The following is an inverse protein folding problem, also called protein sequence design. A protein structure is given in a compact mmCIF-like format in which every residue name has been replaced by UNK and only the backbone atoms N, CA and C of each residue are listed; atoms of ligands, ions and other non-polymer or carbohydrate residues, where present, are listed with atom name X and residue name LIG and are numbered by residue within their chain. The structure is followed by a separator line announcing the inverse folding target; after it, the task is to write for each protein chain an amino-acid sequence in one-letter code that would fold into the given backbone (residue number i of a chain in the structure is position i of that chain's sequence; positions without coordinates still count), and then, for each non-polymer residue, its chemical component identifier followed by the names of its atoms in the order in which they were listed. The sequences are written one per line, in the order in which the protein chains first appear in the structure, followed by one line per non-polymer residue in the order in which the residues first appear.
data_IF_190927471217
#
_entry.id   IF_190927471217
#
_cell.length_a   1.000
_cell.length_b   1.000
_cell.length_c   1.000
_cell.angle_alpha   90.00
_cell.angle_beta   90.00
_cell.angle_gamma   90.00
#
_symmetry.space_group_name_H-M   'P 1'
#
loop_
_entity.id
_entity.type
_entity.pdbx_description
1 polymer ?
#
# COMPACT_ATOMS: atom_id res chain seq x y z
N UNK A 1 42.19 -21.69 16.42
CA UNK A 1 41.57 -20.15 15.89
C UNK A 1 42.92 -19.39 15.05
N UNK A 2 44.02 -19.56 15.00
CA UNK A 2 45.02 -18.89 14.52
C UNK A 2 44.90 -19.20 12.98
N UNK A 3 44.92 -20.29 12.18
CA UNK A 3 45.14 -20.83 10.99
C UNK A 3 43.78 -20.02 10.31
N UNK A 4 42.62 -20.50 10.54
CA UNK A 4 41.30 -20.05 9.33
C UNK A 4 41.25 -18.27 9.08
N UNK A 5 42.12 -17.59 10.14
CA UNK A 5 42.26 -16.39 10.41
C UNK A 5 43.46 -15.82 10.15
N UNK A 6 44.17 -16.67 10.01
CA UNK A 6 45.96 -16.23 9.10
C UNK A 6 45.55 -16.76 7.45
N UNK A 7 44.53 -17.65 7.07
CA UNK A 7 44.53 -17.98 5.87
C UNK A 7 43.19 -17.06 5.31
N UNK A 8 42.51 -16.40 5.94
CA UNK A 8 41.46 -15.28 5.55
C UNK A 8 42.49 -13.91 5.04
N UNK A 9 43.51 -13.81 5.71
CA UNK A 9 44.31 -12.46 5.53
C UNK A 9 45.63 -12.95 4.60
N UNK A 10 45.81 -13.85 4.50
CA UNK A 10 46.83 -14.33 3.35
C UNK A 10 46.03 -13.95 1.73
N UNK A 11 45.06 -14.32 1.27
CA UNK A 11 44.68 -14.34 0.00
C UNK A 11 44.68 -13.26 -0.47
N UNK A 12 45.47 -12.26 -0.81
CA UNK A 12 45.73 -11.37 -2.37
C UNK A 12 45.28 -10.03 -1.76
N UNK A 13 44.85 -9.83 -0.47
CA UNK A 13 44.48 -7.94 -0.08
C UNK A 13 46.12 -7.72 0.14
N UNK A 14 46.21 -6.44 -0.57
CA UNK A 14 47.26 -5.50 0.21
C UNK A 14 46.62 -4.97 1.61
N UNK A 15 46.75 -5.56 2.56
CA UNK A 15 45.87 -4.89 3.63
C UNK A 15 46.45 -3.69 4.43
N UNK A 16 48.05 -3.47 4.08
CA UNK A 16 48.40 -2.14 3.87
C UNK A 16 47.86 -0.75 3.35
N UNK A 17 47.81 -0.98 1.80
CA UNK A 17 47.37 0.16 1.27
C UNK A 17 45.92 0.48 2.15
N UNK A 18 45.17 -0.83 2.12
CA UNK A 18 43.74 -0.96 2.53
C UNK A 18 43.44 0.32 4.13
N UNK A 19 44.19 -0.02 4.90
CA UNK A 19 44.80 1.25 5.81
C UNK A 19 45.09 2.08 5.39
N UNK A 20 46.45 2.41 4.51
CA UNK A 20 46.63 4.02 4.02
C UNK A 20 45.77 4.82 3.34
N UNK A 21 44.87 3.78 2.67
CA UNK A 21 43.47 4.56 1.65
C UNK A 21 42.29 4.94 2.80
N UNK A 22 42.58 4.18 3.61
CA UNK A 22 41.61 4.59 5.25
C UNK A 22 42.19 5.57 6.29
N UNK A 23 43.22 5.89 6.50
CA UNK A 23 44.41 6.13 7.43
C UNK A 23 43.29 7.30 7.82
N UNK A 24 43.07 8.59 7.50
CA UNK A 24 42.35 9.75 7.93
C UNK A 24 40.99 9.25 8.91
N UNK A 25 39.78 8.08 8.32
CA UNK A 25 38.95 7.48 8.89
C UNK A 25 39.55 6.86 9.99
N UNK A 26 40.18 6.43 10.11
CA UNK A 26 41.02 5.24 11.46
C UNK A 26 41.33 6.65 12.07
N UNK A 27 41.89 7.58 12.12
CA UNK A 27 42.74 8.13 13.05
C UNK A 27 41.63 9.16 13.69
N UNK A 28 40.41 9.53 12.56
CA UNK A 28 39.02 10.13 13.56
C UNK A 28 38.78 9.03 14.53
N UNK A 29 38.62 8.06 14.12
CA UNK A 29 37.54 7.05 14.83
C UNK A 29 38.08 6.52 16.44
N UNK A 30 39.54 5.85 15.89
CA UNK A 30 40.19 4.78 16.62
C UNK A 30 40.16 5.82 17.82
N UNK A 31 40.12 4.73 19.22
CA UNK A 31 40.51 5.04 20.29
C UNK A 31 41.95 4.48 20.99
N UNK A 32 43.38 4.71 20.93
CA UNK A 32 44.08 4.52 21.03
C UNK A 32 44.41 3.24 21.94
N UNK A 33 43.63 3.56 23.09
CA UNK A 33 43.53 3.65 24.36
C UNK A 33 42.97 1.46 24.85
N UNK A 34 41.66 1.94 23.45
CA UNK A 34 40.58 0.64 23.38
C UNK A 34 41.95 -0.71 23.10
N UNK A 35 42.88 -0.60 21.95
CA UNK A 35 43.41 -1.41 20.98
C UNK A 35 45.36 -1.33 21.91
N UNK A 36 45.62 -0.48 22.30
CA UNK A 36 46.99 -0.40 22.37
C UNK A 36 47.70 -1.55 23.73
N UNK A 37 46.57 -1.86 24.33
CA UNK A 37 46.50 -2.98 25.69
C UNK A 37 46.90 -4.15 24.59
N UNK A 38 45.85 -4.62 23.52
CA UNK A 38 46.00 -5.93 23.04
C UNK A 38 47.28 -5.93 22.03
N UNK A 39 47.13 -4.82 21.56
CA UNK A 39 48.68 -4.60 20.51
C UNK A 39 50.17 -5.10 21.15
N UNK A 40 50.29 -4.65 22.53
CA UNK A 40 51.39 -4.55 23.52
C UNK A 40 51.45 -6.07 23.79
N UNK A 41 49.95 -7.36 24.01
CA UNK A 41 49.89 -8.22 24.27
C UNK A 41 50.62 -9.39 23.24
N UNK A 42 50.13 -8.79 22.29
CA UNK A 42 50.65 -9.52 20.83
C UNK A 42 52.12 -9.42 20.11
N UNK A 43 52.56 -7.85 21.53
CA UNK A 43 54.20 -8.17 21.07
C UNK A 43 53.89 -7.39 19.77
N UNK A 44 53.08 -6.48 19.14
CA UNK A 44 53.37 -5.40 18.53
C UNK A 44 53.84 -3.97 18.59
N UNK A 45 53.47 -3.64 20.01
CA UNK A 45 53.83 -2.83 20.39
C UNK A 45 55.05 -2.99 21.29
N UNK A 46 55.98 -2.29 21.46
CA UNK A 46 56.80 -2.12 22.50
C UNK A 46 56.29 -0.89 24.15
N UNK A 47 57.22 -1.46 25.13
CA UNK A 47 57.22 -0.43 25.69
C UNK A 47 57.19 1.07 25.91
N UNK A 48 58.52 1.12 25.25
CA UNK A 48 58.39 2.41 24.64
C UNK A 48 57.33 3.01 23.52
N UNK A 49 56.89 2.29 22.36
CA UNK A 49 55.83 2.79 22.17
C UNK A 49 54.79 3.02 22.64
N UNK A 50 54.23 2.05 23.12
CA UNK A 50 53.04 2.02 24.16
C UNK A 50 53.01 3.27 24.86
N UNK A 51 53.78 3.59 25.45
CA UNK A 51 54.09 4.54 26.79
C UNK A 51 53.74 6.12 25.59
N UNK A 52 54.20 5.93 24.35
CA UNK A 52 53.81 7.41 23.28
C UNK A 52 52.42 7.65 23.00
N UNK A 53 52.02 6.26 22.45
CA UNK A 53 50.69 5.84 22.32
C UNK A 53 49.41 5.96 23.65
N UNK A 54 49.61 5.80 24.35
CA UNK A 54 48.85 6.07 25.48
C UNK A 54 49.39 7.31 26.07
N UNK A 55 50.17 8.20 25.94
CA UNK A 55 50.47 9.29 26.71
C UNK A 55 48.92 10.39 26.51
N UNK A 56 48.46 11.22 28.16
CA UNK A 56 47.02 11.77 27.96
C UNK A 56 47.37 12.84 27.47
N UNK A 57 48.82 13.46 27.24
CA UNK A 57 49.03 14.70 27.03
C UNK A 57 48.85 15.23 25.49
N UNK A 58 49.09 14.25 24.66
CA UNK A 58 48.93 13.99 23.32
C UNK A 58 47.55 13.88 22.97
N UNK A 59 46.92 14.76 22.08
CA UNK A 59 45.55 14.18 21.22
C UNK A 59 44.88 13.13 20.49
N UNK A 60 44.45 12.31 20.50
CA UNK A 60 43.92 11.18 20.29
C UNK A 60 44.07 11.01 18.84
N UNK A 61 43.96 11.90 17.90
CA UNK A 61 44.34 12.04 16.56
C UNK A 61 45.59 11.82 16.20
N UNK A 62 46.82 12.68 17.11
CA UNK A 62 48.39 12.16 16.96
C UNK A 62 48.58 10.78 17.35
N UNK A 63 47.88 10.52 18.47
CA UNK A 63 48.17 8.98 19.12
C UNK A 63 47.42 8.07 18.43
N UNK A 64 47.01 8.11 17.23
CA UNK A 64 46.30 7.17 16.60
C UNK A 64 46.83 7.13 15.67
N UNK A 65 47.85 8.31 14.90
CA UNK A 65 48.34 8.55 13.44
C UNK A 65 50.06 7.75 14.09
N UNK A 66 50.32 8.12 15.17
CA UNK A 66 51.73 7.29 15.81
C UNK A 66 51.41 5.98 16.15
N UNK A 67 50.27 5.25 16.50
CA UNK A 67 49.61 3.85 16.66
C UNK A 67 49.38 3.16 15.37
N UNK A 68 49.46 3.65 14.64
CA UNK A 68 49.24 3.03 12.42
C UNK A 68 50.51 3.31 12.08
N UNK A 69 51.54 4.33 12.21
CA UNK A 69 52.58 4.43 11.31
C UNK A 69 53.47 3.15 11.94
N UNK A 70 52.97 3.11 13.26
CA UNK A 70 53.76 1.91 14.03
C UNK A 70 53.27 0.50 13.75
N UNK A 71 51.79 0.32 13.43
CA UNK A 71 51.16 -1.12 13.04
C UNK A 71 51.50 -1.26 11.40
N UNK A 72 52.03 -0.42 10.54
CA UNK A 72 52.07 0.07 9.58
C UNK A 72 53.95 -0.51 8.73
N UNK A 73 54.45 0.01 9.85
CA UNK A 73 56.09 -0.49 10.03
C UNK A 73 56.53 -2.02 10.44
N UNK A 74 55.64 -2.84 10.69
CA UNK A 74 55.18 -4.14 11.37
C UNK A 74 55.20 -5.00 10.25
N UNK A 75 55.81 -6.05 9.84
CA UNK A 75 55.19 -6.93 9.32
C UNK A 75 54.03 -7.30 8.82
N UNK A 76 53.58 -7.49 7.83
CA UNK A 76 51.71 -8.42 7.61
C UNK A 76 51.47 -8.85 8.87
N UNK A 77 52.27 -9.47 9.79
CA UNK A 77 51.56 -9.96 10.78
C UNK A 77 51.12 -8.76 12.34
N UNK A 78 51.64 -7.87 12.23
CA UNK A 78 51.07 -6.13 12.74
C UNK A 78 49.83 -5.83 11.97
N UNK A 79 49.52 -5.83 10.85
CA UNK A 79 48.42 -5.27 9.84
C UNK A 79 47.30 -6.32 10.54
N UNK A 80 47.63 -7.46 9.95
CA UNK A 80 46.81 -8.97 10.86
C UNK A 80 45.88 -8.72 11.73
N UNK A 81 46.68 -8.61 13.04
CA UNK A 81 46.53 -8.70 14.41
C UNK A 81 45.58 -6.97 14.18
N UNK A 82 46.26 -5.88 14.19
CA UNK A 82 45.59 -4.81 14.15
C UNK A 82 43.88 -4.64 13.72
N UNK A 83 43.54 -5.50 11.99
CA UNK A 83 42.56 -5.74 11.87
C UNK A 83 41.93 -6.27 12.28
N UNK A 84 42.52 -7.44 12.73
CA UNK A 84 41.68 -8.70 14.10
C UNK A 84 41.16 -7.61 15.21
N UNK A 85 41.73 -6.83 15.78
CA UNK A 85 41.59 -6.06 17.16
C UNK A 85 40.65 -5.32 16.70
N UNK A 86 40.50 -4.59 15.59
CA UNK A 86 39.14 -3.33 14.98
C UNK A 86 38.04 -4.13 14.68
N UNK A 87 38.38 -5.42 14.32
CA UNK A 87 36.73 -6.02 14.07
C UNK A 87 36.10 -6.66 15.42
N UNK A 88 36.92 -6.59 17.00
CA UNK A 88 35.88 -6.78 17.90
C UNK A 88 35.94 -5.71 18.42
N UNK A 89 36.68 -4.43 18.65
CA UNK A 89 36.29 -3.13 19.34
C UNK A 89 35.91 -1.90 18.46
N UNK A 90 36.20 -2.37 16.95
CA UNK A 90 35.43 -1.51 16.33
C UNK A 90 34.63 -2.02 15.11
N UNK A 91 33.91 -2.71 15.17
CA UNK A 91 33.08 -3.88 13.96
C UNK A 91 32.77 -3.03 12.87
N UNK A 92 31.94 -2.20 12.90
CA UNK A 92 31.62 -1.12 12.07
C UNK A 92 32.98 -0.31 11.25
N UNK A 93 34.35 0.09 11.85
CA UNK A 93 35.22 0.47 11.31
C UNK A 93 35.68 -0.98 10.63
N UNK A 94 36.03 -1.57 11.02
CA UNK A 94 36.53 -3.05 10.33
C UNK A 94 35.58 -2.95 9.03
N UNK A 95 33.89 -3.34 8.98
CA UNK A 95 33.26 -3.93 8.06
C UNK A 95 33.37 -2.52 6.54
N UNK A 96 33.71 -1.46 7.29
CA UNK A 96 34.10 0.10 6.42
C UNK A 96 35.34 0.03 5.72
N UNK A 97 36.22 -0.46 5.80
CA UNK A 97 37.73 -0.91 5.99
C UNK A 97 37.78 -2.25 4.60
N UNK A 98 37.43 -3.02 5.46
CA UNK A 98 37.35 -4.29 4.68
C UNK A 98 36.54 -4.78 3.97
N UNK A 99 34.92 -4.33 3.91
CA UNK A 99 34.10 -5.17 2.86
C UNK A 99 33.87 -5.94 4.02
N UNK A 100 34.37 -6.73 4.85
CA UNK A 100 33.84 -8.06 5.70
C UNK A 100 33.15 -8.12 6.73
N UNK A 101 32.57 -9.60 7.28
CA UNK A 101 32.10 -9.25 8.23
C UNK A 101 32.83 -8.96 9.66
N UNK A 102 32.61 -8.90 10.75
CA UNK A 102 33.43 -9.02 11.66
C UNK A 102 33.59 -9.93 12.16
N UNK A 103 35.06 -10.45 12.75
CA UNK A 103 35.07 -11.58 13.69
C UNK A 103 34.28 -12.30 14.83
N UNK A 104 34.05 -13.53 14.98
CA UNK A 104 33.65 -13.78 16.19
C UNK A 104 34.53 -13.24 17.23
N UNK A 105 33.90 -13.24 18.39
CA UNK A 105 34.87 -13.01 19.47
C UNK A 105 35.45 -14.49 19.87
N UNK A 106 36.92 -14.07 20.69
CA UNK A 106 37.43 -15.50 21.23
C UNK A 106 36.43 -15.60 22.33
N UNK A 107 36.99 -16.98 22.65
CA UNK A 107 36.11 -17.61 24.38
C UNK A 107 36.27 -16.84 25.54
N UNK A 108 37.73 -16.65 25.45
CA UNK A 108 38.75 -15.54 26.44
C UNK A 108 38.19 -14.02 26.57
N UNK A 109 37.54 -13.48 25.75
CA UNK A 109 37.20 -12.23 25.95
C UNK A 109 36.85 -11.43 27.62
N UNK A 110 37.65 -10.81 27.95
CA UNK A 110 37.30 -9.92 29.64
C UNK A 110 36.08 -9.28 29.30
N UNK A 111 35.35 -9.30 30.31
CA UNK A 111 33.84 -8.57 30.99
C UNK A 111 33.82 -7.11 30.61
N UNK A 112 34.96 -6.55 30.73
CA UNK A 112 35.06 -5.21 30.78
C UNK A 112 34.79 -4.98 28.92
N UNK A 113 35.57 -5.53 27.64
CA UNK A 113 35.79 -5.61 26.57
C UNK A 113 34.16 -6.34 26.19
N UNK A 114 33.64 -7.36 26.78
CA UNK A 114 32.44 -7.27 25.99
C UNK A 114 31.16 -6.49 26.38
N UNK A 115 31.01 -5.73 26.99
CA UNK A 115 30.53 -4.24 27.39
C UNK A 115 30.20 -3.23 26.35
N UNK A 116 32.11 -3.09 25.39
CA UNK A 116 31.97 -2.24 24.38
C UNK A 116 31.34 -3.11 22.90
N UNK A 117 31.83 -4.07 22.92
CA UNK A 117 30.94 -4.60 22.01
C UNK A 117 29.46 -4.19 21.89
N UNK A 118 28.81 -5.58 22.89
CA UNK A 118 27.70 -5.35 23.13
C UNK A 118 27.01 -3.61 23.37
N UNK A 119 27.76 -2.94 23.82
CA UNK A 119 27.02 -1.75 23.21
C UNK A 119 27.11 -1.06 22.40
N UNK A 120 28.11 -1.19 21.32
CA UNK A 120 28.21 -1.03 19.71
C UNK A 120 27.39 -1.36 19.34
N UNK A 121 27.53 -2.62 18.73
CA UNK A 121 27.05 -3.58 17.98
C UNK A 121 25.58 -4.21 18.54
N UNK A 122 25.04 -4.08 19.60
CA UNK A 122 23.79 -4.60 19.85
C UNK A 122 22.65 -3.24 20.07
N UNK A 123 23.21 -2.29 20.56
CA UNK A 123 22.98 -0.30 19.99
C UNK A 123 22.49 -0.41 18.87
N UNK A 124 23.65 -0.21 17.91
CA UNK A 124 23.18 0.23 16.45
C UNK A 124 22.67 -1.18 16.18
N UNK A 125 22.54 -2.52 16.08
CA UNK A 125 21.42 -3.26 15.52
C UNK A 125 20.10 -2.78 15.67
N UNK A 126 19.96 -2.76 17.42
CA UNK A 126 18.60 -2.49 17.68
C UNK A 126 18.00 -1.04 17.01
N UNK A 127 18.64 -0.03 17.23
CA UNK A 127 18.38 1.15 16.63
C UNK A 127 18.10 1.10 14.96
N UNK A 128 19.14 0.20 14.52
CA UNK A 128 18.66 0.29 12.68
C UNK A 128 17.24 -0.80 12.39
N UNK A 129 16.83 -1.68 13.71
CA UNK A 129 15.84 -2.43 13.69
C UNK A 129 14.78 -1.73 13.69
N UNK A 130 14.51 -0.74 14.54
CA UNK A 130 13.71 -0.12 15.24
C UNK A 130 13.39 0.97 14.27
N UNK A 131 14.13 1.46 13.69
CA UNK A 131 14.28 2.65 12.77
C UNK A 131 13.69 1.56 11.67
N UNK A 132 14.01 0.78 10.52
CA UNK A 132 13.13 -0.26 9.93
C UNK A 132 11.74 -0.40 10.20
N UNK A 133 11.41 -0.95 11.64
CA UNK A 133 9.94 -0.89 11.78
C UNK A 133 9.31 -0.33 12.32
N UNK A 134 9.66 1.14 12.10
CA UNK A 134 9.27 2.70 12.58
C UNK A 134 8.87 2.94 10.81
N UNK A 135 9.72 2.88 10.17
CA UNK A 135 9.57 2.85 8.74
C UNK A 135 8.35 2.43 7.70
N UNK A 136 8.76 0.91 7.91
CA UNK A 136 7.58 -0.29 7.48
C UNK A 136 6.16 0.27 8.08
N UNK A 137 6.46 0.40 9.62
CA UNK A 137 4.57 1.14 9.97
C UNK A 137 4.41 2.21 9.32
N UNK A 138 4.69 3.33 9.14
CA UNK A 138 4.94 4.54 8.53
C UNK A 138 4.22 4.16 7.10
N UNK A 139 4.99 3.60 6.18
CA UNK A 139 5.00 3.05 4.76
C UNK A 139 3.25 2.06 4.84
N UNK A 140 3.17 1.24 5.74
CA UNK A 140 1.52 0.85 5.79
C UNK A 140 0.65 2.04 6.10
N UNK A 141 1.04 2.47 7.08
CA UNK A 141 -0.14 3.55 7.12
C UNK A 141 -0.84 4.60 6.44
N UNK A 142 0.45 5.00 5.66
CA UNK A 142 0.24 5.45 4.29
C UNK A 142 -0.02 4.94 2.89
N UNK A 143 -0.23 3.49 2.84
CA UNK A 143 -0.57 2.61 2.40
C UNK A 143 -2.43 2.65 2.56
N UNK A 144 -2.34 2.42 3.46
CA UNK A 144 -4.05 2.10 3.96
C UNK A 144 -4.28 3.54 3.86
N UNK A 145 -4.45 4.70 4.25
CA UNK A 145 -4.79 5.98 3.86
C UNK A 145 -4.96 6.42 2.59
N UNK A 146 -3.91 5.86 1.20
CA UNK A 146 -3.71 5.89 0.11
C UNK A 146 -5.22 5.08 -0.39
N UNK A 147 -5.55 3.77 -0.10
CA UNK A 147 -6.50 2.86 -0.52
C UNK A 147 -7.94 3.17 -0.28
N UNK A 148 -7.75 3.57 1.17
CA UNK A 148 -9.17 4.22 1.98
C UNK A 148 -9.70 5.68 0.68
N UNK A 149 -8.59 6.65 0.30
CA UNK A 149 -8.91 7.40 -0.24
C UNK A 149 -9.75 7.01 -1.56
N UNK A 150 -9.15 6.09 -2.13
CA UNK A 150 -9.38 5.65 -3.75
C UNK A 150 -10.78 5.17 -3.86
N UNK A 151 -10.87 4.27 -2.40
CA UNK A 151 -12.38 3.54 -2.16
C UNK A 151 -13.33 5.02 -1.99
N UNK A 152 -13.18 5.95 -1.13
CA UNK A 152 -14.23 7.49 -0.62
C UNK A 152 -14.29 7.86 -2.67
N UNK A 153 -13.53 8.02 -3.32
CA UNK A 153 -13.43 8.59 -4.31
C UNK A 153 -13.94 8.06 -5.37
N UNK A 154 -14.34 6.80 -5.42
CA UNK A 154 -14.90 5.92 -6.05
C UNK A 154 -16.07 5.82 -6.14
N UNK A 155 -16.66 5.87 -3.78
CA UNK A 155 -18.10 5.55 -3.68
C UNK A 155 -18.24 7.17 -4.01
N UNK A 156 -17.99 8.28 -4.09
CA UNK A 156 -18.21 9.80 -4.87
C UNK A 156 -18.63 9.66 -5.71
N UNK A 157 -17.72 9.25 -7.04
CA UNK A 157 -18.12 9.21 -8.29
C UNK A 157 -19.01 8.65 -8.65
N UNK A 158 -19.75 7.31 -8.31
CA UNK A 158 -20.94 6.09 -7.85
C UNK A 158 -22.19 7.12 -7.41
N UNK A 159 -21.78 7.74 -6.26
CA UNK A 159 -22.97 8.57 -6.07
C UNK A 159 -23.51 9.55 -7.25
N UNK A 160 -22.01 10.41 -7.23
CA UNK A 160 -22.70 11.02 -8.55
C UNK A 160 -23.10 11.10 -9.94
N UNK A 161 -23.01 9.69 -10.67
CA UNK A 161 -23.13 9.07 -11.48
C UNK A 161 -25.13 8.70 -11.06
N UNK A 162 -25.42 7.93 -10.02
CA UNK A 162 -26.68 7.51 -9.53
C UNK A 162 -27.85 8.77 -9.52
N UNK A 163 -26.95 9.87 -8.80
CA UNK A 163 -27.77 11.25 -8.71
C UNK A 163 -28.07 11.65 -10.16
N UNK A 164 -27.17 11.71 -11.15
CA UNK A 164 -27.49 12.14 -12.58
C UNK A 164 -28.58 11.15 -12.92
N UNK A 165 -28.37 10.19 -12.82
CA UNK A 165 -29.74 9.36 -13.30
C UNK A 165 -30.74 9.49 -12.78
N UNK A 166 -31.27 9.54 -11.11
CA UNK A 166 -32.18 10.19 -10.78
C UNK A 166 -33.44 11.36 -11.30
N UNK A 167 -31.89 12.21 -11.43
CA UNK A 167 -32.89 13.53 -12.00
C UNK A 167 -32.88 13.11 -13.74
N UNK A 168 -32.56 12.56 -14.95
CA UNK A 168 -32.83 12.16 -16.00
C UNK A 168 -34.01 11.19 -15.26
N UNK A 169 -34.59 10.31 -14.67
CA UNK A 169 -35.16 9.55 -14.49
C UNK A 169 -36.44 10.52 -13.82
N UNK A 170 -36.71 11.83 -12.94
CA UNK A 170 -37.44 12.28 -12.73
C UNK A 170 -37.87 12.92 -14.15
N UNK A 171 -36.85 13.99 -14.79
CA UNK A 171 -37.00 14.65 -15.60
C UNK A 171 -38.43 13.40 -16.88
N UNK A 172 -38.01 12.34 -17.26
CA UNK A 172 -38.61 11.72 -17.77
C UNK A 172 -40.48 11.62 -17.04
N UNK A 173 -40.17 10.89 -15.85
CA UNK A 173 -41.44 11.07 -15.02
C UNK A 173 -42.11 11.98 -15.50
N UNK A 174 -41.53 13.22 -15.65
CA UNK A 174 -42.44 14.45 -15.72
C UNK A 174 -42.92 15.03 -16.87
N UNK A 175 -41.93 14.63 -17.75
CA UNK A 175 -42.20 14.65 -19.54
C UNK A 175 -44.04 13.29 -19.52
N UNK A 176 -43.53 12.17 -18.71
CA UNK A 176 -45.03 11.47 -19.14
C UNK A 176 -45.93 11.90 -18.58
N UNK A 177 -46.05 12.62 -17.40
CA UNK A 177 -47.04 12.83 -16.28
C UNK A 177 -47.51 14.25 -17.11
N UNK A 178 -46.91 15.14 -17.73
CA UNK A 178 -47.58 15.97 -18.42
C UNK A 178 -48.57 15.22 -19.71
N UNK A 179 -47.85 14.83 -20.46
CA UNK A 179 -48.48 13.96 -21.65
C UNK A 179 -49.88 12.95 -21.13
N UNK A 180 -49.44 11.92 -19.98
CA UNK A 180 -51.04 11.84 -19.61
C UNK A 180 -51.94 12.61 -18.96
N UNK A 181 -51.68 13.41 -18.74
CA UNK A 181 -51.98 14.57 -18.25
C UNK A 181 -52.97 15.84 -19.31
N UNK A 182 -52.39 15.56 -20.34
CA UNK A 182 -53.28 16.02 -22.04
C UNK A 182 -53.96 15.32 -22.38
N UNK A 183 -53.85 14.12 -22.31
CA UNK A 183 -54.15 12.88 -22.80
C UNK A 183 -55.69 12.63 -21.98
N UNK A 184 -55.96 12.91 -20.78
CA UNK A 184 -56.96 13.07 -19.89
C UNK A 184 -57.94 13.93 -20.46
N UNK A 185 -57.73 15.52 -20.28
CA UNK A 185 -57.97 16.40 -20.77
C UNK A 185 -58.45 16.14 -22.26
N UNK A 186 -58.30 15.51 -22.77
CA UNK A 186 -58.87 15.06 -24.01
C UNK A 186 -59.82 14.23 -24.21
N UNK A 187 -59.48 13.73 -23.54
CA UNK A 187 -60.89 12.28 -22.98
C UNK A 187 -61.79 12.72 -22.39
N UNK A 188 -61.66 13.90 -21.43
CA UNK A 188 -63.19 14.38 -21.27
C UNK A 188 -63.45 15.37 -21.99
N UNK A 189 -62.80 16.25 -22.74
CA UNK A 189 -63.92 16.50 -23.93
C UNK A 189 -64.40 15.93 -24.70
N UNK A 190 -63.75 14.66 -25.51
CA UNK A 190 -64.24 13.65 -25.91
C UNK A 190 -65.62 13.03 -25.43
N UNK A 191 -65.60 13.06 -24.55
CA UNK A 191 -66.52 12.39 -23.58
C UNK A 191 -67.77 13.77 -23.42
N UNK A 192 -67.62 14.87 -23.46
CA UNK A 192 -68.45 16.14 -23.17
C UNK A 192 -69.11 16.26 -24.57
N UNK A 193 -68.34 16.02 -25.55
CA UNK A 193 -69.04 16.19 -26.53
C UNK A 193 -70.04 14.84 -27.32
N UNK A 194 -69.88 13.66 -27.10
CA UNK A 194 -70.12 12.65 -27.14
C UNK A 194 -71.36 12.66 -26.15
N UNK A 195 -71.47 13.19 -25.61
CA UNK A 195 -72.67 13.65 -23.90
C UNK A 195 -73.90 14.76 -24.97
N UNK A 196 -72.78 15.52 -25.52
CA UNK A 196 -74.01 16.42 -26.28
C UNK A 196 -74.45 16.01 -27.75
N UNK A 197 -74.20 14.81 -28.19
CA UNK A 197 -74.37 14.12 -29.30
C UNK A 197 -75.67 13.16 -29.03
N UNK A 198 -75.51 12.68 -27.84
CA UNK A 198 -76.56 11.49 -27.22
C UNK A 198 -77.83 12.65 -27.12
N UNK A 199 -77.65 14.26 -26.61
CA UNK A 199 -78.91 14.68 -26.17
C UNK A 199 -79.08 15.23 -27.72
N UNK A 200 -78.74 15.23 -28.43
CA UNK A 200 -79.42 16.28 -30.07
C UNK A 200 -80.08 14.06 -30.49
N UNK A 201 -79.53 13.78 -30.36
CA UNK A 201 -80.25 12.40 -31.07
C UNK A 201 -81.48 11.72 -30.33
N UNK A 202 -81.39 11.81 -29.00
CA UNK A 202 -82.57 12.09 -28.44
C UNK A 202 -83.87 13.28 -28.60
N UNK A 203 -82.91 14.58 -28.95
CA UNK A 203 -84.32 15.45 -29.43
C UNK A 203 -84.61 15.06 -30.64
N UNK A 204 -83.82 14.56 -31.75
CA UNK A 204 -84.50 14.11 -32.73
C UNK A 204 -85.34 13.12 -32.85
N UNK A 205 -85.11 12.25 -32.16
CA UNK A 205 -85.86 10.53 -31.89
C UNK A 205 -86.87 11.23 -31.33
N UNK A 206 -87.33 12.45 -30.23
CA UNK A 206 -88.25 12.75 -29.66
C UNK A 206 -89.15 13.54 -30.77
N UNK A 207 -88.59 14.38 -31.70
CA UNK A 207 -88.86 15.57 -32.68
C UNK A 207 -89.65 14.35 -34.00
N UNK A 208 -89.21 13.04 -34.34
CA UNK A 208 -89.66 12.20 -35.46
C UNK A 208 -90.74 11.10 -34.56
N UNK A 209 -90.46 11.28 -33.51
CA UNK A 209 -91.51 9.99 -33.14
C UNK A 209 -93.54 10.92 -32.46
N UNK A 210 -92.38 12.43 -32.34
CA UNK A 210 -93.93 13.43 -32.32
C UNK A 210 -94.66 13.87 -33.61
N UNK A 211 -94.38 13.45 -34.69
CA UNK A 211 -94.21 14.08 -36.04
C UNK A 211 -95.06 12.53 -36.73
N UNK A 212 -94.72 11.38 -35.98
CA UNK A 212 -95.83 10.16 -36.50
C UNK A 212 -97.82 10.01 -35.93
N UNK A 213 -97.87 11.06 -35.93
CA UNK A 213 -99.24 11.51 -35.46
C UNK A 213 -100.15 12.06 -36.71
N UNK A 214 -99.65 12.13 -37.82
CA UNK A 214 -100.18 12.59 -39.06
C UNK A 214 -100.38 11.79 -40.44
N UNK A 215 -101.16 10.52 -40.31
CA UNK A 215 -101.44 9.79 -41.01
C UNK A 215 -100.27 8.62 -42.07
N UNK A 216 -100.96 7.53 -42.23
CA UNK A 216 -100.32 6.49 -42.84
C UNK A 216 -99.62 6.85 -44.52
N UNK A 217 -98.60 6.85 -44.66
CA UNK A 217 -98.29 6.45 -46.49
C UNK A 217 -97.90 5.37 -46.75
N UNK A 218 -98.44 4.31 -46.76
CA UNK A 218 -97.81 3.10 -47.60
C UNK A 218 -97.27 3.92 -48.67
N UNK A 219 -95.51 3.14 -49.08
CA UNK A 219 -95.14 3.19 -49.97
C UNK A 219 -94.43 1.98 -50.00
N UNK A 220 -94.67 1.16 -50.25
CA UNK A 220 -94.01 0.00 -51.34
C UNK A 220 -92.68 -0.63 -50.99
N UNK A 221 -92.42 -1.70 -50.72
CA UNK A 221 -91.40 -2.36 -51.10
C UNK A 221 -90.81 -2.51 -52.07
N UNK A 222 -89.46 -1.67 -52.59
CA UNK A 222 -88.68 -2.44 -53.30
C UNK A 222 -87.51 -2.69 -53.19
N UNK A 223 -86.79 -4.30 -52.98
CA UNK A 223 -85.78 -4.96 -52.83
C UNK A 223 -84.79 -4.32 -53.33
N UNK A 224 -83.41 -3.67 -52.14
CA UNK A 224 -82.13 -4.05 -53.32
C UNK A 224 -81.26 -4.31 -51.82
N UNK A 225 -80.72 -5.33 -51.86
CA UNK A 225 -79.09 -5.23 -51.04
C UNK A 225 -79.28 -4.78 -49.74
N UNK A 226 -78.96 -5.93 -49.12
CA UNK A 226 -78.33 -6.34 -47.55
C UNK A 226 -77.12 -5.94 -48.07
N UNK A 227 -76.25 -4.82 -47.51
CA UNK A 227 -74.69 -4.29 -47.38
C UNK A 227 -74.66 -4.49 -45.97
N UNK A 228 -74.40 -5.43 -44.86
CA UNK A 228 -73.46 -5.37 -43.75
C UNK A 228 -72.76 -4.67 -44.10
N UNK A 229 -72.82 -3.38 -43.29
CA UNK A 229 -71.56 -2.84 -42.80
C UNK A 229 -71.56 -2.89 -41.54
N UNK A 230 -70.89 -4.17 -41.42
CA UNK A 230 -69.91 -4.81 -39.90
C UNK A 230 -68.56 -4.06 -40.32
N UNK A 231 -68.66 -2.43 -40.40
CA UNK A 231 -67.61 -1.50 -40.21
C UNK A 231 -66.83 -1.99 -38.91
N UNK A 232 -66.09 -2.89 -39.11
CA UNK A 232 -64.99 -3.53 -38.07
C UNK A 232 -63.69 -2.53 -38.11
N UNK A 233 -64.27 -1.17 -37.36
CA UNK A 233 -63.49 -0.41 -36.74
C UNK A 233 -62.64 -0.61 -35.67
N UNK A 234 -61.37 -1.44 -35.88
CA UNK A 234 -60.36 -2.47 -34.99
C UNK A 234 -60.06 -1.05 -35.04
N UNK A 235 -59.85 -1.21 -33.26
CA UNK A 235 -58.74 -0.44 -32.28
C UNK A 235 -57.92 -1.31 -32.53
N UNK A 236 -56.87 -0.81 -33.74
CA UNK A 236 -55.56 -1.29 -33.73
C UNK A 236 -55.13 -0.34 -32.47
N UNK A 237 -54.43 -0.94 -31.25
CA UNK A 237 -54.10 -0.69 -30.34
C UNK A 237 -52.59 -0.92 -30.68
N UNK A 238 -51.96 0.16 -31.41
CA UNK A 238 -50.58 -0.14 -31.75
C UNK A 238 -50.12 0.64 -30.19
N UNK A 239 -49.38 -0.70 -29.95
CA UNK A 239 -48.55 -0.82 -28.40
C UNK A 239 -47.42 -1.28 -29.10
N UNK A 240 -46.58 -0.22 -29.94
CA UNK A 240 -45.56 -0.68 -30.48
C UNK A 240 -44.56 0.59 -30.95
N UNK A 241 -44.70 1.40 -29.82
CA UNK A 241 -43.27 2.77 -29.36
C UNK A 241 -43.12 2.73 -27.66
N UNK A 242 -42.33 1.80 -26.89
CA UNK A 242 -41.36 1.79 -26.97
C UNK A 242 -40.42 0.48 -26.76
N UNK A 243 -40.55 -0.49 -28.08
CA UNK A 243 -39.43 -1.55 -27.44
C UNK A 243 -38.06 -1.82 -28.20
N UNK A 244 -37.50 -0.58 -28.17
CA UNK A 244 -36.16 -0.58 -28.35
C UNK A 244 -35.26 0.55 -27.86
N UNK A 245 -35.09 -0.05 -26.40
CA UNK A 245 -33.89 0.57 -25.71
C UNK A 245 -33.14 -0.29 -25.83
N UNK A 246 -31.94 -0.19 -26.55
CA UNK A 246 -30.93 -0.60 -26.62
C UNK A 246 -30.34 -1.47 -25.90
N UNK A 247 -30.37 -3.00 -25.77
CA UNK A 247 -29.77 -3.99 -24.99
C UNK A 247 -28.42 -3.71 -25.24
N UNK A 248 -28.01 -2.90 -24.73
CA UNK A 248 -26.31 -2.87 -24.98
C UNK A 248 -26.70 -3.81 -23.33
N UNK A 249 -25.62 -4.83 -23.21
CA UNK A 249 -25.43 -5.94 -22.44
C UNK A 249 -24.81 -5.59 -21.19
N UNK A 250 -25.66 -4.72 -19.92
CA UNK A 250 -25.30 -3.98 -18.79
C UNK A 250 -24.98 -5.07 -17.60
N UNK A 251 -25.44 -5.98 -18.12
CA UNK A 251 -25.03 -7.35 -17.16
C UNK A 251 -23.78 -7.66 -17.33
N UNK A 252 -22.60 -7.31 -18.95
CA UNK A 252 -21.52 -7.76 -19.29
C UNK A 252 -20.74 -6.75 -18.75
N UNK A 253 -21.10 -5.27 -18.49
CA UNK A 253 -20.14 -4.72 -18.42
C UNK A 253 -20.18 -4.51 -17.06
N UNK A 254 -20.91 -4.51 -15.99
CA UNK A 254 -21.20 -5.03 -14.55
C UNK A 254 -20.33 -5.69 -14.17
N UNK A 255 -20.34 -7.11 -15.02
CA UNK A 255 -19.39 -8.18 -14.45
C UNK A 255 -17.64 -7.62 -14.91
N UNK A 256 -17.21 -7.07 -16.43
CA UNK A 256 -16.33 -6.95 -16.50
C UNK A 256 -15.55 -5.90 -15.37
N UNK A 257 -16.48 -5.05 -14.89
CA UNK A 257 -15.94 -3.83 -13.67
C UNK A 257 -15.96 -4.43 -12.48
N UNK A 258 -16.78 -5.42 -12.23
CA UNK A 258 -16.50 -5.93 -10.56
C UNK A 258 -15.70 -6.91 -11.20
N UNK A 259 -15.27 -8.01 -11.65
CA UNK A 259 -13.92 -8.53 -11.68
C UNK A 259 -12.78 -7.90 -11.70
N UNK A 260 -12.48 -6.52 -12.61
CA UNK A 260 -11.60 -5.48 -12.54
C UNK A 260 -11.32 -5.49 -11.27
N UNK A 261 -12.74 -4.66 -10.55
CA UNK A 261 -12.39 -4.37 -9.40
C UNK A 261 -12.15 -5.46 -7.96
N UNK A 262 -12.70 -6.58 -8.50
CA UNK A 262 -11.91 -7.61 -7.47
C UNK A 262 -10.70 -8.13 -7.53
N UNK A 263 -10.11 -7.96 -8.74
CA UNK A 263 -8.43 -8.71 -9.31
C UNK A 263 -7.67 -7.55 -8.58
N UNK A 264 -8.02 -6.01 -8.54
CA UNK A 264 -7.34 -4.82 -7.84
C UNK A 264 -6.94 -5.22 -6.50
N UNK A 265 -8.51 -5.37 -5.88
CA UNK A 265 -8.75 -5.65 -4.46
C UNK A 265 -7.56 -7.06 -4.14
N UNK A 266 -7.11 -7.80 -4.89
CA UNK A 266 -6.72 -9.04 -4.37
C UNK A 266 -5.08 -8.60 -4.64
N UNK A 267 -4.75 -7.83 -5.58
CA UNK A 267 -3.50 -7.19 -5.64
C UNK A 267 -3.08 -6.46 -4.52
N UNK A 268 -3.52 -5.54 -4.18
CA UNK A 268 -3.77 -4.90 -2.82
C UNK A 268 -3.67 -5.53 -1.47
N UNK A 269 -4.74 -6.36 -1.22
CA UNK A 269 -4.35 -7.48 -0.31
C UNK A 269 -3.22 -8.63 0.08
N UNK A 270 -2.79 -8.68 -1.45
CA UNK A 270 -1.70 -9.06 -1.66
C UNK A 270 -0.35 -8.69 -1.19
N UNK A 271 -0.39 -7.35 -1.37
CA UNK A 271 0.89 -6.41 -1.12
C UNK A 271 1.13 -6.02 0.10
N UNK A 272 -0.37 -5.77 0.90
CA UNK A 272 -0.64 -5.67 2.14
C UNK A 272 -0.59 -6.77 3.13
N UNK A 273 -0.34 -7.90 2.63
CA UNK A 273 -0.14 -9.04 3.17
C UNK A 273 2.01 -9.51 3.38
N UNK A 274 2.16 -8.77 2.21
CA UNK A 274 3.30 -8.67 2.15
C UNK A 274 4.34 -7.74 2.88
N UNK A 275 3.38 -6.50 3.12
CA UNK A 275 4.13 -5.67 3.76
C UNK A 275 4.01 -6.27 5.77
N UNK A 276 2.83 -6.70 5.86
CA UNK A 276 2.41 -7.46 7.21
C UNK A 276 3.32 -8.15 7.96
N UNK A 277 3.91 -9.24 6.91
CA UNK A 277 4.80 -10.22 7.12
C UNK A 277 6.46 -9.61 6.84
N UNK A 278 6.68 -8.95 6.60
CA UNK A 278 7.60 -7.83 6.63
C UNK A 278 8.08 -6.85 8.15
N UNK A 279 7.00 -6.76 8.07
CA UNK A 279 6.56 -5.98 9.58
C UNK A 279 6.71 -7.05 10.70
N UNK A 280 6.31 -8.24 10.75
CA UNK A 280 6.09 -8.88 11.65
C UNK A 280 8.04 -9.71 11.91
N UNK A 281 8.45 -9.71 10.70
CA UNK A 281 9.82 -10.11 10.33
C UNK A 281 10.92 -9.21 11.17
N UNK A 282 10.88 -7.76 10.88
CA UNK A 282 11.22 -6.82 11.81
C UNK A 282 11.13 -6.83 13.51
N UNK A 283 9.92 -7.13 13.55
CA UNK A 283 9.37 -7.35 15.16
C UNK A 283 10.37 -8.71 16.24
N UNK A 284 10.15 -9.85 15.09
CA UNK A 284 10.74 -11.20 15.67
C UNK A 284 12.41 -10.43 15.85
N UNK A 285 12.99 -9.70 14.85
CA UNK A 285 14.76 -9.55 15.18
C UNK A 285 14.25 -8.52 15.49
N UNK A 286 14.04 -7.81 16.20
CA UNK A 286 14.05 -6.98 17.74
C UNK A 286 14.03 -7.33 19.18
N UNK A 287 13.07 -8.58 19.00
CA UNK A 287 12.65 -9.02 20.19
C UNK A 287 14.27 -10.10 20.32
N UNK A 288 14.49 -10.66 19.53
CA UNK A 288 15.32 -11.25 19.62
C UNK A 288 16.71 -10.73 20.00
N UNK A 289 16.80 -9.46 19.18
CA UNK A 289 17.97 -8.33 19.69
C UNK A 289 17.89 -7.88 21.02
N UNK A 290 16.98 -7.37 21.15
CA UNK A 290 16.56 -7.13 22.79
C UNK A 290 16.73 -8.40 23.94
N UNK A 291 16.39 -9.50 23.61
CA UNK A 291 16.46 -10.88 24.29
C UNK A 291 18.12 -10.82 24.61
N UNK A 292 18.69 -10.87 23.63
CA UNK A 292 20.16 -11.10 23.38
C UNK A 292 21.03 -9.68 24.09
N UNK A 293 20.59 -8.53 24.13
CA UNK A 293 20.96 -8.18 24.59
C UNK A 293 20.95 -7.99 26.67
N UNK A 294 19.42 -8.33 26.89
CA UNK A 294 19.12 -8.53 28.38
C UNK A 294 19.98 -9.48 28.81
N UNK A 295 20.34 -11.03 28.15
CA UNK A 295 21.21 -11.72 28.44
C UNK A 295 22.73 -11.77 28.31
N UNK A 296 23.20 -10.67 28.02
CA UNK A 296 24.58 -10.03 28.03
C UNK A 296 24.68 -8.65 29.61
N UNK A 297 23.33 -8.20 29.28
CA UNK A 297 23.35 -7.26 30.48
C UNK A 297 23.04 -7.92 31.85
N UNK A 298 22.59 -9.29 31.76
CA UNK A 298 22.39 -10.00 33.19
C UNK A 298 23.70 -10.28 33.24
N UNK A 299 24.58 -11.16 32.64
CA UNK A 299 25.89 -11.49 32.56
C UNK A 299 27.04 -10.75 33.39
N UNK A 300 26.76 -9.22 32.81
CA UNK A 300 27.13 -8.11 33.41
C UNK A 300 27.13 -7.96 34.94
N UNK A 301 25.47 -8.30 35.53
CA UNK A 301 25.64 -7.99 36.59
C UNK A 301 26.01 -8.96 38.02
N UNK A 302 26.33 -10.53 37.07
CA UNK A 302 26.76 -11.08 38.34
C UNK A 302 28.03 -10.73 38.08
N UNK A 303 28.79 -10.53 39.73
CA UNK A 303 30.04 -10.41 40.46
C UNK A 303 30.97 -11.61 40.91
N UNK A 304 30.13 -12.88 40.58
CA UNK A 304 30.84 -13.41 40.21
C UNK A 304 31.52 -14.44 39.05
N UNK A 305 31.58 -13.55 37.65
CA UNK A 305 32.26 -14.29 36.76
C UNK A 305 34.45 -13.33 37.45
N UNK A 306 35.08 -14.50 36.89
CA UNK A 306 36.62 -14.15 37.37
C UNK A 306 37.10 -13.09 35.92
#
# INVERSE_FOLDING_TARGET
MSEALDNLLEDEKDWKNLIEDNFAIITEILRPDDVANWLRQEKILRQANFEDVTNPHSNNKKRAQILLDIVLSRSSHGIKKFLTIISYEYPVLFTKITGLEPFDLPDDYTPKRLSTYATNVCKKSLKTAINKYQLAHVELDTALKLELNKLLQGGDSRLTELRFKIDELQEQSDFYKEKYSKAICQSTELKAENEKLKRYLQQYEADFNSNDNSHPVSLRQNNASSSSLSGRMGIIVENEIIGSSSNINHSSLNQVFELASSKRLEETERELKDKINAMEYWKEQALYHKDRFEKIYELLKDPRMP
#
